data_IF_682413482232
#
_entry.id   IF_682413482232
#
_cell.length_a   1.000
_cell.length_b   1.000
_cell.length_c   1.000
_cell.angle_alpha   90.00
_cell.angle_beta   90.00
_cell.angle_gamma   90.00
#
_symmetry.space_group_name_H-M   'P 1'
#
loop_
_entity.id
_entity.type
_entity.pdbx_description
1 polymer ?
#
# COMPACT_ATOMS: atom_id res chain seq x y z
N UNK A 1 20.48 -16.24 -9.69
CA UNK A 1 20.79 -15.55 -7.99
C UNK A 1 20.24 -16.41 -7.16
N UNK A 2 20.30 -16.84 -5.95
CA UNK A 2 19.04 -17.16 -5.02
C UNK A 2 18.87 -16.24 -4.14
N UNK A 3 17.52 -16.40 -3.48
CA UNK A 3 17.03 -15.60 -2.50
C UNK A 3 17.87 -14.80 -1.31
N UNK A 4 19.18 -15.29 -1.17
CA UNK A 4 20.08 -15.17 -0.06
C UNK A 4 20.84 -13.91 -0.76
N UNK A 5 21.18 -13.95 -2.33
CA UNK A 5 22.00 -13.14 -2.45
C UNK A 5 22.03 -11.74 -3.36
N UNK A 6 19.79 -12.18 -3.37
CA UNK A 6 19.05 -10.84 -3.90
C UNK A 6 19.42 -9.91 -2.59
N UNK A 7 19.41 -10.38 -1.31
CA UNK A 7 19.49 -9.88 -0.05
C UNK A 7 20.25 -9.03 0.65
N UNK A 8 21.36 -9.24 -0.37
CA UNK A 8 22.68 -8.60 0.29
C UNK A 8 22.99 -7.20 -0.90
N UNK A 9 21.99 -7.37 -1.65
CA UNK A 9 22.43 -6.32 -2.99
C UNK A 9 20.80 -5.35 -2.46
N UNK A 10 20.17 -5.27 -1.61
CA UNK A 10 18.99 -4.93 -1.26
C UNK A 10 19.38 -3.61 -0.79
N UNK A 11 18.98 -2.28 -1.48
CA UNK A 11 19.34 -0.52 -1.36
C UNK A 11 19.14 -0.66 0.29
N UNK A 12 19.88 0.39 0.70
CA UNK A 12 19.85 0.56 2.30
C UNK A 12 18.85 1.07 2.60
N UNK A 13 17.77 2.12 1.79
CA UNK A 13 16.90 2.71 2.20
C UNK A 13 15.93 2.41 1.10
N UNK A 14 14.39 2.32 1.43
CA UNK A 14 13.56 3.12 0.05
C UNK A 14 12.94 3.81 0.21
N UNK A 15 12.75 5.00 -0.61
CA UNK A 15 11.71 6.20 -0.89
C UNK A 15 10.24 5.47 -0.87
N UNK A 16 9.33 5.91 0.07
CA UNK A 16 7.72 5.33 -0.20
C UNK A 16 7.24 6.70 -0.01
N UNK A 17 6.00 6.46 -0.28
CA UNK A 17 4.40 7.31 -0.73
C UNK A 17 3.64 6.67 0.54
N UNK A 18 2.85 7.32 1.74
CA UNK A 18 1.65 6.95 2.67
C UNK A 18 0.37 7.53 1.97
N UNK A 19 -0.63 6.66 1.59
CA UNK A 19 -1.67 7.49 1.29
C UNK A 19 -2.89 6.89 1.33
N UNK A 20 -3.45 7.30 2.49
CA UNK A 20 -4.84 7.03 3.32
C UNK A 20 -6.40 7.22 2.53
N UNK A 21 -6.97 6.30 2.16
CA UNK A 21 -7.97 6.28 1.58
C UNK A 21 -9.36 6.34 2.76
N UNK A 22 -9.89 7.60 2.68
CA UNK A 22 -11.09 7.95 3.81
C UNK A 22 -11.81 8.82 3.30
N UNK A 23 -12.71 8.73 3.55
CA UNK A 23 -14.05 9.98 3.46
C UNK A 23 -14.14 10.76 4.90
N UNK A 24 -13.48 10.36 5.61
CA UNK A 24 -14.02 10.62 7.10
C UNK A 24 -12.22 11.32 8.24
N UNK A 25 -11.61 10.64 8.14
CA UNK A 25 -10.26 10.67 8.62
C UNK A 25 -9.30 11.80 8.24
N UNK A 26 -8.64 12.95 9.30
CA UNK A 26 -7.80 13.53 8.90
C UNK A 26 -7.04 13.70 9.53
N UNK A 27 -5.59 14.32 9.48
CA UNK A 27 -4.39 14.08 9.96
C UNK A 27 -4.61 13.81 11.24
N UNK A 28 -5.29 14.34 12.59
CA UNK A 28 -5.39 14.30 13.66
C UNK A 28 -5.85 12.98 13.76
N UNK A 29 -6.71 12.90 12.91
CA UNK A 29 -7.66 11.70 13.84
C UNK A 29 -7.00 9.84 13.20
N UNK A 30 -6.22 10.11 11.52
CA UNK A 30 -5.36 9.33 11.55
C UNK A 30 -4.13 8.66 12.10
N UNK A 31 -4.90 6.90 12.67
CA UNK A 31 -3.83 6.46 13.27
C UNK A 31 -2.85 5.66 12.39
N UNK A 32 -3.16 5.39 11.10
CA UNK A 32 -2.96 4.27 10.39
C UNK A 32 -1.42 4.96 9.49
N UNK A 33 -1.87 6.11 9.03
CA UNK A 33 -0.33 6.62 7.97
C UNK A 33 0.41 7.24 9.12
N UNK A 34 0.01 7.40 10.59
CA UNK A 34 0.91 7.82 11.70
C UNK A 34 1.91 6.38 11.88
N UNK A 35 1.37 5.41 12.28
CA UNK A 35 2.19 3.50 12.13
C UNK A 35 2.72 3.88 10.86
N UNK A 36 2.41 3.47 9.73
CA UNK A 36 3.19 3.52 8.37
C UNK A 36 4.27 4.07 8.44
N UNK A 37 3.90 5.16 8.70
CA UNK A 37 4.81 5.95 8.44
C UNK A 37 6.29 6.35 9.63
N UNK A 38 5.95 5.79 10.73
CA UNK A 38 6.60 5.59 12.00
C UNK A 38 7.15 4.22 11.70
N UNK A 39 7.21 3.09 11.10
CA UNK A 39 7.49 2.03 10.80
C UNK A 39 8.29 1.80 9.69
N UNK A 40 8.44 2.91 8.60
CA UNK A 40 8.98 2.86 7.25
C UNK A 40 10.65 3.59 7.88
N UNK A 41 10.21 4.63 8.70
CA UNK A 41 11.40 5.43 9.50
C UNK A 41 12.00 4.21 10.45
N UNK A 42 11.25 3.52 11.30
CA UNK A 42 12.21 2.93 12.29
C UNK A 42 12.98 1.51 11.80
N UNK A 43 12.22 1.10 10.39
CA UNK A 43 13.20 0.18 9.46
C UNK A 43 14.17 1.30 8.54
N UNK A 44 14.62 2.07 8.72
CA UNK A 44 15.57 3.31 7.78
C UNK A 44 15.41 3.25 6.30
N UNK A 45 13.96 3.77 5.59
CA UNK A 45 13.23 3.86 4.95
C UNK A 45 12.63 5.36 5.19
N UNK A 46 12.54 6.23 3.78
CA UNK A 46 12.14 7.55 3.85
C UNK A 46 10.77 7.44 3.11
N UNK A 47 9.98 8.67 4.25
CA UNK A 47 9.04 8.83 3.62
C UNK A 47 8.46 10.33 2.54
N UNK A 48 8.25 10.18 1.53
CA UNK A 48 8.41 10.75 0.34
C UNK A 48 7.22 12.22 0.09
N UNK A 49 6.20 11.17 0.76
CA UNK A 49 5.11 12.11 0.80
C UNK A 49 4.08 10.70 1.81
N UNK A 50 3.05 12.17 2.30
CA UNK A 50 1.52 11.77 2.78
C UNK A 50 0.76 12.49 2.55
N UNK A 51 -0.33 11.58 2.27
CA UNK A 51 -1.34 12.14 1.95
C UNK A 51 -3.01 11.43 2.76
N UNK A 52 -3.90 12.34 2.79
CA UNK A 52 -5.37 11.46 3.27
C UNK A 52 -5.97 11.97 2.07
N UNK A 53 -6.33 10.66 1.08
CA UNK A 53 -7.73 11.11 -0.15
C UNK A 53 -8.93 10.93 0.12
N UNK A 54 -9.60 11.38 -0.82
CA UNK A 54 -11.52 10.27 -0.85
C UNK A 54 -11.33 9.09 -1.20
N UNK A 55 -12.04 8.27 -1.10
CA UNK A 55 -12.51 6.86 -1.39
C UNK A 55 -13.08 6.96 -2.93
N UNK A 56 -12.09 7.67 -3.58
CA UNK A 56 -12.67 8.25 -4.98
C UNK A 56 -11.82 7.51 -5.66
N UNK A 57 -12.31 6.88 -7.16
CA UNK A 57 -11.46 6.41 -7.96
C UNK A 57 -10.30 7.26 -8.97
N UNK A 58 -10.88 8.59 -9.07
CA UNK A 58 -10.52 9.84 -9.72
C UNK A 58 -9.04 10.05 -8.68
N UNK A 59 -9.82 10.15 -7.50
CA UNK A 59 -8.06 10.75 -6.21
C UNK A 59 -7.66 9.42 -6.27
N UNK A 60 -7.42 8.01 -6.17
CA UNK A 60 -6.63 7.28 -6.38
C UNK A 60 -5.93 7.12 -7.40
N UNK A 61 -6.29 6.87 -8.69
CA UNK A 61 -5.59 7.21 -9.55
C UNK A 61 -4.86 8.74 -9.90
N UNK A 62 -5.26 9.50 -9.90
CA UNK A 62 -4.90 10.81 -9.69
C UNK A 62 -3.67 11.04 -9.01
N UNK A 63 -3.39 10.71 -7.78
CA UNK A 63 -2.43 10.83 -5.98
C UNK A 63 -1.26 9.77 -7.19
N UNK A 64 -1.51 8.51 -7.15
CA UNK A 64 -0.71 6.84 -7.93
C UNK A 64 0.40 7.72 -8.45
N UNK A 65 -0.22 8.52 -9.63
CA UNK A 65 0.21 8.79 -11.30
C UNK A 65 0.89 10.22 -10.49
N UNK A 66 0.67 11.04 -10.07
CA UNK A 66 1.18 12.25 -9.23
C UNK A 66 2.66 11.55 -8.28
N UNK A 67 2.07 10.99 -7.57
CA UNK A 67 3.80 9.98 -6.50
C UNK A 67 4.54 9.50 -7.53
N UNK A 68 4.23 8.53 -8.71
CA UNK A 68 4.95 8.31 -9.29
C UNK A 68 5.75 9.04 -10.52
N UNK A 69 5.34 10.08 -11.08
CA UNK A 69 5.86 11.13 -11.33
C UNK A 69 6.56 12.01 -10.56
N UNK A 70 7.34 11.47 -9.44
CA UNK A 70 8.01 12.62 -8.72
C UNK A 70 9.46 12.00 -9.05
N UNK A 71 9.70 11.18 -9.70
CA UNK A 71 10.96 10.91 -10.09
C UNK A 71 11.82 9.79 -8.87
N UNK A 72 11.02 10.20 -7.32
CA UNK A 72 11.78 10.07 -6.35
C UNK A 72 11.51 8.79 -5.52
N UNK A 73 10.27 8.94 -5.88
CA UNK A 73 9.50 7.30 -4.58
C UNK A 73 9.57 5.98 -5.73
N UNK A 74 9.91 5.26 -4.83
CA UNK A 74 9.56 3.85 -5.31
C UNK A 74 8.60 3.06 -4.98
N UNK A 75 8.12 3.31 -4.08
CA UNK A 75 6.39 2.39 -3.44
C UNK A 75 5.73 3.44 -3.03
N UNK A 76 4.39 3.29 -3.34
CA UNK A 76 3.06 3.06 -2.51
C UNK A 76 2.39 2.45 -1.68
N UNK A 77 2.09 3.09 -0.33
CA UNK A 77 1.67 1.87 1.10
C UNK A 77 0.95 2.91 0.87
N UNK A 78 -0.72 2.22 0.53
CA UNK A 78 -2.00 2.72 0.61
C UNK A 78 -2.46 2.13 1.96
N UNK A 79 -3.48 3.07 2.52
CA UNK A 79 -4.57 2.10 3.88
C UNK A 79 -6.02 2.89 3.47
N UNK A 80 -7.03 1.89 3.49
CA UNK A 80 -7.92 2.13 3.51
C UNK A 80 -9.12 1.60 1.91
N UNK A 81 -9.72 1.75 2.26
CA UNK A 81 -10.84 1.44 1.00
C UNK A 81 -11.03 0.17 0.68
N UNK A 82 -10.46 -0.73 1.28
CA UNK A 82 -10.31 -2.40 0.65
C UNK A 82 -11.51 -3.42 1.68
N UNK A 83 -12.75 -2.65 1.74
CA UNK A 83 -13.63 -3.56 2.99
C UNK A 83 -14.39 -4.74 1.84
N UNK A 84 -15.03 -5.13 2.03
CA UNK A 84 -16.32 -5.68 1.14
C UNK A 84 -17.46 -5.10 0.68
N UNK A 85 -17.80 -3.87 1.09
CA UNK A 85 -18.67 -2.62 0.92
C UNK A 85 -19.24 -2.48 -0.30
N UNK A 86 -19.73 -1.85 -1.24
CA UNK A 86 -20.09 -1.15 -2.17
C UNK A 86 -19.12 -0.19 -3.18
N UNK A 87 -19.01 0.66 -1.53
CA UNK A 87 -18.34 1.73 -1.43
C UNK A 87 -16.63 1.20 -1.17
N UNK A 88 -16.07 0.10 -1.20
CA UNK A 88 -14.91 -0.13 -1.00
C UNK A 88 -14.04 -0.54 -2.22
N UNK A 89 -13.52 0.72 -2.87
CA UNK A 89 -13.28 0.49 -4.22
C UNK A 89 -11.65 0.79 -4.56
N UNK A 90 -10.73 0.41 -3.27
CA UNK A 90 -8.90 1.09 -3.52
C UNK A 90 -8.59 -0.39 -4.40
N UNK A 91 -8.85 -1.70 -3.80
CA UNK A 91 -8.35 -2.93 -5.00
C UNK A 91 -8.82 -2.92 -6.57
N UNK A 92 -10.09 -2.35 -6.73
CA UNK A 92 -10.87 -2.82 -7.93
C UNK A 92 -10.05 -1.27 -9.05
N UNK A 93 -9.90 0.05 -8.38
CA UNK A 93 -9.12 0.82 -8.94
C UNK A 93 -7.94 0.84 -9.37
N UNK A 94 -6.97 0.09 -8.29
CA UNK A 94 -5.82 0.16 -8.39
C UNK A 94 -5.12 -1.26 -9.11
N UNK A 95 -6.07 -2.41 -9.39
CA UNK A 95 -5.92 -3.77 -9.67
C UNK A 95 -5.36 -3.78 -11.47
N UNK A 96 -6.19 -2.94 -12.14
CA UNK A 96 -5.90 -2.71 -13.35
C UNK A 96 -4.80 -2.09 -14.04
N UNK A 97 -3.95 -0.98 -12.63
CA UNK A 97 -3.02 -0.43 -13.10
C UNK A 97 -1.30 -1.16 -13.00
N UNK A 98 -1.76 -2.14 -12.54
CA UNK A 98 -0.54 -3.22 -12.60
C UNK A 98 -0.17 -3.91 -13.78
N UNK A 99 1.07 -3.73 -13.86
CA UNK A 99 2.07 -4.55 -15.09
C UNK A 99 2.27 -5.88 -14.58
N UNK A 100 2.38 -6.37 -12.95
CA UNK A 100 2.03 -7.46 -12.23
C UNK A 100 1.58 -7.58 -11.07
N UNK A 101 0.94 -8.46 -11.45
CA UNK A 101 0.04 -8.39 -9.58
C UNK A 101 1.55 -9.82 -9.06
N UNK A 102 1.43 -9.11 -7.07
CA UNK A 102 2.28 -10.02 -6.25
C UNK A 102 1.05 -10.75 -5.73
N UNK A 103 0.37 -11.78 -6.24
CA UNK A 103 -0.99 -12.77 -5.56
C UNK A 103 -0.48 -12.90 -3.81
N UNK A 104 1.22 -13.74 -4.07
CA UNK A 104 1.64 -14.00 -2.35
C UNK A 104 1.41 -13.42 -1.56
N UNK A 105 1.62 -11.91 -1.81
CA UNK A 105 1.36 -10.80 -0.76
C UNK A 105 0.02 -10.91 0.34
N UNK A 106 -1.51 -10.87 -0.84
CA UNK A 106 -2.66 -11.00 -0.13
C UNK A 106 -2.77 -12.31 0.27
N UNK A 107 -2.60 -13.56 -0.29
CA UNK A 107 -2.56 -15.01 0.55
C UNK A 107 -2.00 -14.86 2.14
N UNK A 108 -0.74 -14.38 1.81
CA UNK A 108 0.07 -14.16 3.29
C UNK A 108 -0.46 -13.54 4.18
N UNK A 109 -0.92 -12.28 3.73
CA UNK A 109 -1.88 -11.31 4.42
C UNK A 109 -2.96 -11.85 4.84
N UNK A 110 -3.92 -12.61 4.34
CA UNK A 110 -4.84 -13.28 4.79
C UNK A 110 -4.95 -14.58 5.88
N UNK A 111 -3.56 -15.46 5.40
CA UNK A 111 -3.12 -16.05 5.89
C UNK A 111 -2.67 -15.68 7.75
N UNK A 112 -1.78 -14.89 7.52
CA UNK A 112 -1.46 -14.57 9.17
C UNK A 112 -3.24 -13.51 9.71
N UNK A 113 -4.01 -13.07 8.95
CA UNK A 113 -5.11 -12.16 9.82
C UNK A 113 -5.98 -13.73 9.68
N UNK A 114 -6.34 -14.61 9.63
CA UNK A 114 -6.55 -15.80 10.06
C UNK A 114 -5.91 -16.19 11.19
N UNK A 115 -4.79 -16.18 11.40
CA UNK A 115 -4.57 -16.68 12.72
C UNK A 115 -5.03 -15.32 14.21
N UNK A 116 -4.91 -14.43 13.57
CA UNK A 116 -5.07 -13.24 14.70
C UNK A 116 -7.04 -13.34 15.14
N UNK A 117 -7.76 -13.44 13.94
CA UNK A 117 -9.05 -13.16 13.73
C UNK A 117 -9.90 -14.37 13.20
N UNK A 118 -9.51 -14.89 12.78
CA UNK A 118 -10.37 -16.31 12.55
C UNK A 118 -10.78 -15.95 11.37
N UNK A 119 -12.29 -16.53 10.81
CA UNK A 119 -12.69 -16.37 9.80
C UNK A 119 -13.04 -15.32 9.34
N UNK A 120 -13.23 -14.45 10.18
CA UNK A 120 -13.10 -12.62 9.63
C UNK A 120 -12.54 -12.24 8.71
N UNK A 121 -10.95 -12.99 8.35
CA UNK A 121 -10.06 -12.47 7.26
C UNK A 121 -10.67 -13.03 6.20
N UNK A 122 -11.70 -13.69 6.11
CA UNK A 122 -12.55 -14.16 4.72
C UNK A 122 -12.55 -12.21 4.37
N UNK A 123 -13.15 -11.49 4.82
CA UNK A 123 -13.33 -9.90 4.23
C UNK A 123 -12.35 -9.27 4.22
N UNK A 124 -10.85 -9.93 4.58
CA UNK A 124 -9.79 -9.15 4.70
C UNK A 124 -9.33 -8.79 2.93
N UNK A 125 -8.90 -7.67 2.45
CA UNK A 125 -8.37 -7.69 1.33
C UNK A 125 -7.61 -6.65 1.14
N UNK A 126 -6.48 -7.22 0.63
CA UNK A 126 -5.02 -6.63 0.45
C UNK A 126 -4.68 -7.19 -0.92
N UNK A 127 -3.80 -6.41 -1.56
CA UNK A 127 -2.91 -6.42 -2.81
C UNK A 127 -1.47 -6.18 -2.70
N UNK A 128 -0.44 -6.19 -3.23
CA UNK A 128 0.79 -5.81 -3.81
C UNK A 128 0.65 -6.46 -5.68
N UNK A 129 1.37 -5.36 -5.76
CA UNK A 129 2.13 -5.09 -7.40
C UNK A 129 2.98 -4.15 -8.25
N UNK A 130 3.13 -4.37 -8.88
CA UNK A 130 3.89 -3.54 -9.99
C UNK A 130 3.60 -2.66 -10.78
N UNK A 131 3.19 -1.24 -10.50
CA UNK A 131 3.27 -0.36 -11.81
C UNK A 131 4.58 0.74 -12.22
N UNK A 132 4.91 0.94 -13.25
CA UNK A 132 5.58 0.89 -14.32
C UNK A 132 6.65 1.19 -13.16
N UNK A 133 7.69 -0.16 -12.71
CA UNK A 133 8.55 -0.77 -12.27
C UNK A 133 8.56 -0.33 -10.72
N UNK A 134 7.59 0.05 -10.42
CA UNK A 134 7.27 0.90 -8.99
C UNK A 134 6.37 -0.21 -7.94
N UNK A 135 6.57 -0.09 -6.98
CA UNK A 135 5.69 -1.10 -6.03
C UNK A 135 4.56 -0.09 -5.60
N UNK A 136 3.18 -0.99 -5.63
CA UNK A 136 2.33 -0.56 -4.51
C UNK A 136 1.92 -1.77 -3.52
N UNK A 137 1.61 -1.91 -2.49
CA UNK A 137 0.88 -2.14 -1.59
C UNK A 137 -0.43 -1.78 -0.82
N UNK A 138 -1.61 -2.04 -1.23
CA UNK A 138 -2.91 -2.48 -0.14
C UNK A 138 -3.28 -2.90 0.13
#
# INVERSE_FOLDING_TARGET
MGYQEHKHHVPVSVNCAVVIISGSRTEQTDESGKYITSCLKECGNNVTAYSIIQNDASAIRGTIDKVFKDGITQAIITSGGTGASHMDITIETISPLLAKKMDGFGELFRNLTYKEIGTGSILSRAMAGIIEGKVIIS
#
